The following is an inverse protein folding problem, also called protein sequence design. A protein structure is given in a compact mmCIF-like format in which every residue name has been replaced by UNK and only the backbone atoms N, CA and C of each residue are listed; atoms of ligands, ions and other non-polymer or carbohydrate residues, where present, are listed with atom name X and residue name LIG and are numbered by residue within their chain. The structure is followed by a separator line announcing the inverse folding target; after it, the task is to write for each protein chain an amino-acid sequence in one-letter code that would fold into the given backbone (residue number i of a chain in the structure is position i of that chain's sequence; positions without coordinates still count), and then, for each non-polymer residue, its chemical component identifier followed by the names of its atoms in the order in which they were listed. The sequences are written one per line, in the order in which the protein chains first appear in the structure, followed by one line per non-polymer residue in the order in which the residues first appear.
data_IF_624684526400
#
_entry.id   IF_624684526400
#
_cell.length_a   1.000
_cell.length_b   1.000
_cell.length_c   1.000
_cell.angle_alpha   90.00
_cell.angle_beta   90.00
_cell.angle_gamma   90.00
#
_symmetry.space_group_name_H-M   'P 1'
#
loop_
_entity.id
_entity.type
_entity.pdbx_description
1 polymer ?
#
# COMPACT_ATOMS: atom_id res chain seq x y z
N UNK A 1 -0.41 0.88 -3.73
CA UNK A 1 -0.13 1.65 -5.36
C UNK A 1 1.17 2.99 -5.26
N UNK A 2 2.77 2.70 -6.06
CA UNK A 2 3.43 3.66 -5.98
C UNK A 2 2.62 4.71 -6.37
N UNK A 3 2.51 5.99 -6.44
CA UNK A 3 1.94 7.25 -7.05
C UNK A 3 1.26 8.69 -5.78
N UNK A 4 1.57 9.85 -6.70
CA UNK A 4 0.83 10.69 -5.18
C UNK A 4 -0.46 10.55 -6.15
N UNK A 5 -1.84 11.23 -5.45
CA UNK A 5 -2.67 11.36 -6.22
C UNK A 5 -3.11 12.97 -6.31
N UNK A 6 -3.21 13.21 -7.39
CA UNK A 6 -3.33 14.68 -7.84
C UNK A 6 -4.19 14.97 -6.71
N UNK A 7 -4.19 16.32 -6.64
CA UNK A 7 -5.45 17.09 -5.85
C UNK A 7 -6.57 17.56 -7.02
N UNK A 8 -6.12 17.77 -8.41
CA UNK A 8 -6.66 18.40 -9.48
C UNK A 8 -6.38 17.99 -10.76
N UNK A 9 -6.90 18.03 -12.07
CA UNK A 9 -6.74 17.55 -13.01
C UNK A 9 -5.54 18.95 -13.72
N UNK A 10 -5.83 19.97 -12.75
CA UNK A 10 -4.65 21.27 -13.66
C UNK A 10 -3.22 21.12 -12.49
N UNK A 11 -3.06 20.24 -12.17
CA UNK A 11 -1.50 20.39 -11.19
C UNK A 11 -0.61 19.87 -12.85
N UNK A 12 0.72 21.13 -12.67
CA UNK A 12 1.72 21.05 -13.64
C UNK A 12 2.33 19.56 -13.16
N UNK A 13 2.58 18.92 -14.44
CA UNK A 13 4.07 17.96 -14.53
C UNK A 13 5.01 18.34 -15.18
N UNK A 14 6.02 17.94 -15.03
CA UNK A 14 7.45 17.49 -15.41
C UNK A 14 7.78 16.72 -15.52
N UNK A 15 8.78 16.55 -16.71
CA UNK A 15 10.01 15.37 -17.11
C UNK A 15 10.13 14.01 -15.89
N UNK A 16 10.20 14.17 -14.47
CA UNK A 16 10.56 13.56 -13.86
C UNK A 16 9.33 12.85 -13.15
N UNK A 17 7.96 13.01 -13.98
CA UNK A 17 7.19 12.06 -13.55
C UNK A 17 6.97 10.95 -14.35
N UNK A 18 7.24 9.85 -14.19
CA UNK A 18 7.65 8.75 -15.42
C UNK A 18 5.99 8.35 -15.77
N UNK A 19 5.19 8.59 -15.55
CA UNK A 19 3.69 8.31 -16.00
C UNK A 19 2.30 8.66 -15.32
N UNK A 20 1.03 8.73 -15.49
CA UNK A 20 -0.06 9.23 -14.80
C UNK A 20 -0.89 7.97 -15.15
N UNK A 21 -1.76 7.67 -13.99
CA UNK A 21 -2.52 6.83 -14.26
C UNK A 21 -3.92 7.16 -13.10
N UNK A 22 -5.18 6.91 -15.21
CA UNK A 22 -6.31 7.51 -14.79
C UNK A 22 -7.07 5.99 -14.61
N UNK A 23 -7.38 5.35 -13.53
CA UNK A 23 -8.68 4.50 -13.48
C UNK A 23 -9.63 4.96 -13.47
N UNK A 24 -10.74 4.07 -14.16
CA UNK A 24 -12.08 4.22 -14.09
C UNK A 24 -12.69 3.64 -12.99
N UNK A 25 -14.09 4.03 -13.05
CA UNK A 25 -14.48 3.19 -11.65
C UNK A 25 -14.75 2.14 -11.32
N UNK A 26 -14.95 1.95 -12.41
CA UNK A 26 -15.23 -0.27 -12.20
C UNK A 26 -13.62 -0.50 -12.16
N UNK A 27 -12.48 0.00 -12.35
CA UNK A 27 -11.42 -0.23 -11.80
C UNK A 27 -10.68 -0.21 -10.48
N UNK A 28 -11.58 0.65 -9.95
CA UNK A 28 -11.15 1.06 -8.51
C UNK A 28 -11.44 0.20 -7.46
N UNK A 29 -10.86 -0.36 -6.46
CA UNK A 29 -11.12 -1.15 -5.40
C UNK A 29 -11.50 -0.42 -4.87
N UNK A 30 -13.48 0.23 -4.46
CA UNK A 30 -13.76 0.53 -3.18
C UNK A 30 -14.03 0.34 -2.33
N UNK A 31 -13.64 -1.30 -1.94
CA UNK A 31 -13.75 -1.90 -0.66
C UNK A 31 -13.43 -1.36 0.72
N UNK A 32 -14.27 -1.41 1.49
CA UNK A 32 -14.02 -0.73 2.86
C UNK A 32 -13.02 -2.31 3.17
N UNK A 33 -12.11 -1.25 3.71
CA UNK A 33 -11.18 -2.04 4.36
C UNK A 33 -11.57 -2.66 5.57
N UNK A 34 -11.61 -4.50 5.50
CA UNK A 34 -12.41 -5.29 6.75
C UNK A 34 -10.82 -5.46 7.92
N UNK A 35 -11.96 -6.14 9.16
CA UNK A 35 -10.27 -6.73 9.70
C UNK A 35 -9.92 -7.89 9.60
N UNK A 36 -8.26 -7.73 10.12
CA UNK A 36 -7.36 -8.68 9.64
C UNK A 36 -7.82 -9.79 10.31
N UNK A 37 -8.21 -11.15 9.34
CA UNK A 37 -8.09 -12.38 9.50
C UNK A 37 -7.03 -13.17 9.38
N UNK A 38 -5.44 -12.57 8.94
CA UNK A 38 -4.84 -13.47 9.14
C UNK A 38 -4.59 -14.37 7.76
N UNK A 39 -5.36 -14.40 7.02
CA UNK A 39 -5.05 -15.13 5.86
C UNK A 39 -3.68 -15.16 4.77
N UNK A 40 -2.81 -14.06 4.96
CA UNK A 40 -1.69 -14.43 4.71
C UNK A 40 -1.70 -13.96 3.81
N UNK A 41 -2.75 -13.29 2.33
CA UNK A 41 -2.49 -12.90 1.36
C UNK A 41 -1.71 -11.91 0.70
N UNK A 42 -1.96 -11.09 1.90
CA UNK A 42 -0.39 -9.52 2.17
C UNK A 42 0.68 -10.22 2.01
N UNK A 43 1.39 -11.47 2.30
CA UNK A 43 2.77 -11.96 2.58
C UNK A 43 2.92 -12.19 0.77
N UNK A 44 2.41 -12.78 0.27
CA UNK A 44 2.17 -13.70 -1.05
C UNK A 44 2.44 -12.73 -2.32
N UNK A 45 1.87 -11.60 -1.99
CA UNK A 45 1.91 -10.74 -2.84
C UNK A 45 3.01 -9.73 -2.53
N UNK A 46 3.50 -9.74 -1.33
CA UNK A 46 4.59 -8.65 -1.01
C UNK A 46 6.01 -9.20 -2.30
N UNK A 47 6.40 -8.34 -2.73
CA UNK A 47 8.08 -8.35 -4.08
C UNK A 47 8.83 -8.85 -3.40
N UNK A 48 8.81 -7.71 -1.89
CA UNK A 48 9.95 -7.96 -0.96
C UNK A 48 10.14 -9.15 0.02
N UNK A 49 9.23 -10.02 0.26
CA UNK A 49 8.84 -11.23 1.11
C UNK A 49 8.35 -11.07 2.73
N UNK A 50 8.12 -9.38 2.59
CA UNK A 50 7.88 -8.90 4.28
C UNK A 50 6.28 -9.66 4.58
N UNK A 51 6.11 -9.31 5.88
CA UNK A 51 5.17 -9.53 7.09
C UNK A 51 4.49 -8.15 6.09
N UNK A 52 3.28 -7.96 6.11
CA UNK A 52 2.62 -6.41 6.19
C UNK A 52 1.58 -6.87 6.88
N UNK A 53 1.10 -8.05 7.13
CA UNK A 53 -0.34 -7.82 8.25
C UNK A 53 0.95 -7.60 9.68
N UNK A 54 1.47 -7.89 10.36
CA UNK A 54 2.38 -7.82 11.08
C UNK A 54 2.62 -5.76 11.49
N UNK A 55 3.52 -5.97 10.30
CA UNK A 55 3.69 -4.52 9.98
C UNK A 55 2.24 -3.61 10.45
N UNK A 56 1.29 -3.97 9.82
CA UNK A 56 -0.07 -2.92 9.91
C UNK A 56 -0.42 -3.34 11.05
N UNK A 57 -0.33 -4.00 12.01
CA UNK A 57 -0.63 -4.56 13.19
C UNK A 57 -0.03 -3.67 14.14
N UNK A 58 1.11 -3.51 13.76
CA UNK A 58 2.23 -2.30 15.01
C UNK A 58 1.75 -1.33 14.68
N UNK A 59 2.03 -0.55 13.34
CA UNK A 59 1.52 0.64 12.64
C UNK A 59 0.30 1.48 12.79
N UNK A 60 -0.93 0.47 13.22
CA UNK A 60 -2.18 0.66 13.55
C UNK A 60 -2.36 1.21 15.27
N UNK A 61 -1.15 0.80 16.41
CA UNK A 61 -0.93 1.02 17.68
C UNK A 61 -0.20 1.80 17.82
N UNK A 62 0.88 2.84 16.37
CA UNK A 62 1.88 3.74 16.87
C UNK A 62 2.87 2.91 17.45
N UNK A 63 3.09 1.90 16.70
CA UNK A 63 4.37 0.97 17.72
C UNK A 63 5.38 1.36 16.36
N UNK A 64 6.17 1.91 15.86
CA UNK A 64 6.51 2.14 14.68
C UNK A 64 8.05 1.35 15.09
N UNK A 65 8.40 1.07 16.73
CA UNK A 65 9.94 0.57 16.41
C UNK A 65 9.48 -1.31 16.23
N UNK A 66 8.15 -1.70 16.68
CA UNK A 66 7.38 -3.43 16.21
C UNK A 66 7.82 -3.60 14.87
N UNK A 67 7.17 -2.26 14.34
CA UNK A 67 6.81 -2.19 12.83
C UNK A 67 8.35 -2.62 11.99
N UNK A 68 9.18 -1.71 12.45
CA UNK A 68 10.92 -1.68 11.95
C UNK A 68 11.41 -3.18 12.00
N UNK A 69 11.14 -3.88 12.89
CA UNK A 69 11.49 -5.34 13.50
C UNK A 69 10.75 -5.90 12.34
N UNK A 70 9.77 -5.82 11.47
CA UNK A 70 9.03 -6.68 10.88
C UNK A 70 10.02 -6.13 9.22
N UNK A 71 10.66 -5.21 9.16
CA UNK A 71 10.73 -4.73 7.75
C UNK A 71 10.53 -3.90 7.22
N UNK A 72 9.85 -2.66 8.14
CA UNK A 72 9.55 -1.63 7.69
C UNK A 72 10.29 -0.93 6.78
N UNK A 73 11.76 -0.71 6.91
CA UNK A 73 12.52 -0.08 6.39
C UNK A 73 12.85 -1.06 4.93
N UNK A 74 12.62 -1.95 4.88
CA UNK A 74 12.54 -2.50 3.38
C UNK A 74 11.28 -2.53 2.94
N UNK A 75 10.25 -1.83 3.28
CA UNK A 75 9.02 -1.61 2.38
C UNK A 75 9.16 -0.24 1.25
N UNK A 76 9.33 -1.14 0.08
CA UNK A 76 9.06 -0.15 -1.27
C UNK A 76 8.10 0.66 -1.12
N UNK A 77 6.57 0.59 -0.72
CA UNK A 77 5.81 1.79 -0.91
C UNK A 77 4.80 0.93 -2.25
N UNK A 78 5.23 -0.22 -2.80
CA UNK A 78 3.80 -0.90 -3.69
C UNK A 78 2.41 -0.51 -3.26
N UNK A 79 2.22 -1.07 -2.23
CA UNK A 79 0.76 -1.31 -1.48
C UNK A 79 -0.11 -2.30 -2.23
N UNK A 80 1.04 -3.71 -2.76
CA UNK A 80 0.21 -4.43 -3.46
C UNK A 80 -0.44 -5.55 -2.06
N UNK A 81 0.48 -5.37 -0.89
CA UNK A 81 -0.52 -6.04 0.08
C UNK A 81 -2.23 -5.35 0.68
N UNK A 82 -2.02 -3.66 0.64
CA UNK A 82 -2.96 -3.31 0.34
C UNK A 82 -4.26 -3.30 -0.14
N UNK A 83 -3.79 -3.89 -1.76
CA UNK A 83 -4.55 -3.95 -2.80
C UNK A 83 -5.30 -5.03 -3.09
N UNK A 84 -4.39 -6.63 -2.32
CA UNK A 84 -5.72 -7.87 -2.19
C UNK A 84 -6.16 -8.00 -0.56
N UNK A 85 -5.89 -6.74 0.34
CA UNK A 85 -6.59 -7.18 1.54
C UNK A 85 -8.10 -6.96 1.39
N UNK A 86 -8.80 -7.78 1.50
CA UNK A 86 -10.00 -7.29 1.17
C UNK A 86 -10.61 -5.86 2.63
#
# INVERSE_FOLDING_TARGET
MMGQVLPSPFVPIDKSIGGLLALSEDKINQRNSQDCVRCGNCVKVCPMGLMPFQMAAHSNHDDWQGAQQFGLDSCLLCGACSYICP
#
